data_IF_309966377188
#
_entry.id   IF_309966377188
#
_cell.length_a   1.000
_cell.length_b   1.000
_cell.length_c   1.000
_cell.angle_alpha   90.00
_cell.angle_beta   90.00
_cell.angle_gamma   90.00
#
_symmetry.space_group_name_H-M   'P 1'
#
loop_
_entity.id
_entity.type
_entity.pdbx_description
1 polymer ?
#
# COMPACT_ATOMS: atom_id res chain seq x y z
N UNK A 1 16.20 -5.19 -11.92
CA UNK A 1 15.16 -5.89 -11.31
C UNK A 1 13.72 -6.23 -11.63
N UNK A 2 12.89 -7.34 -11.32
CA UNK A 2 11.26 -7.31 -11.21
C UNK A 2 10.98 -6.09 -10.97
N UNK A 3 10.45 -5.72 -11.91
CA UNK A 3 9.32 -4.47 -11.78
C UNK A 3 7.99 -5.15 -10.79
N UNK A 4 7.46 -5.22 -9.78
CA UNK A 4 5.94 -5.64 -9.16
C UNK A 4 5.36 -4.75 -9.34
N UNK A 5 4.04 -5.48 -10.30
CA UNK A 5 3.05 -4.83 -10.51
C UNK A 5 1.81 -4.63 -9.79
N UNK A 6 1.50 -3.46 -8.93
CA UNK A 6 0.08 -3.77 -7.75
C UNK A 6 -0.59 -4.98 -8.28
N UNK A 7 -1.38 -5.08 -9.71
CA UNK A 7 -2.32 -5.78 -9.71
C UNK A 7 -1.89 -7.69 -9.60
N UNK A 8 -0.49 -7.66 -9.41
CA UNK A 8 -0.27 -9.44 -8.79
C UNK A 8 0.30 -9.06 -6.93
N UNK A 9 -0.41 -8.02 -6.63
CA UNK A 9 -0.40 -8.30 -5.27
C UNK A 9 -2.07 -8.30 -4.58
N UNK A 10 -1.93 -8.74 -3.55
CA UNK A 10 -3.29 -8.94 -2.72
C UNK A 10 -3.13 -8.45 -1.44
N UNK A 11 -3.95 -8.68 -0.10
CA UNK A 11 -4.19 -9.20 1.00
C UNK A 11 -3.15 -7.35 1.23
N UNK A 12 -3.48 -6.17 0.51
CA UNK A 12 -2.56 -5.30 0.90
C UNK A 12 -3.41 -4.59 2.49
N UNK A 13 -2.44 -4.76 3.56
CA UNK A 13 -2.72 -3.89 4.48
C UNK A 13 -1.79 -2.50 4.36
N UNK A 14 -2.77 -1.11 5.06
CA UNK A 14 -2.27 0.24 5.35
C UNK A 14 -2.48 0.20 6.75
N UNK A 15 -1.48 1.03 7.11
CA UNK A 15 -1.24 1.63 8.42
C UNK A 15 -1.15 3.01 8.32
N UNK A 16 -0.84 3.74 9.79
CA UNK A 16 -0.75 5.35 9.85
C UNK A 16 -1.78 6.42 9.01
N UNK A 17 -3.30 5.63 8.96
CA UNK A 17 -3.70 6.55 8.64
C UNK A 17 -4.42 7.61 9.68
N UNK A 18 -3.88 9.03 9.53
CA UNK A 18 -4.54 9.97 10.37
C UNK A 18 -5.80 10.42 9.45
N UNK A 19 -7.01 10.43 10.41
CA UNK A 19 -8.05 11.46 9.04
C UNK A 19 -7.45 12.44 9.21
N UNK A 20 -7.05 13.31 10.58
CA UNK A 20 -6.98 14.69 10.20
C UNK A 20 -6.29 15.65 9.04
N UNK A 21 -5.44 14.44 8.60
CA UNK A 21 -4.63 14.96 7.34
C UNK A 21 -5.19 14.64 6.19
N UNK A 22 -6.59 14.21 6.28
CA UNK A 22 -7.44 14.47 5.07
C UNK A 22 -7.57 15.87 4.54
N UNK A 23 -7.10 16.42 3.03
CA UNK A 23 -7.46 14.62 2.03
C UNK A 23 -5.98 14.05 1.85
N UNK A 24 -4.89 14.30 2.36
CA UNK A 24 -3.85 13.93 2.26
C UNK A 24 -3.62 12.83 2.85
N UNK A 25 -3.36 12.08 3.70
CA UNK A 25 -3.40 11.18 4.62
C UNK A 25 -1.73 10.68 4.59
N UNK A 26 -1.39 11.90 4.40
CA UNK A 26 0.22 11.65 3.97
C UNK A 26 1.33 10.88 5.33
N UNK A 27 0.81 10.27 6.33
CA UNK A 27 1.22 9.23 7.38
C UNK A 27 1.10 8.06 6.65
N UNK A 28 -0.22 7.42 6.11
CA UNK A 28 -0.78 6.38 5.33
C UNK A 28 0.62 5.69 4.79
N UNK A 29 0.89 4.58 4.75
CA UNK A 29 1.83 3.79 4.21
C UNK A 29 0.99 2.05 4.48
N UNK A 30 2.03 1.26 3.44
CA UNK A 30 1.56 -0.18 3.36
C UNK A 30 2.63 -0.75 4.37
N UNK A 31 1.95 -1.26 5.15
CA UNK A 31 2.32 -1.95 6.38
C UNK A 31 2.68 -3.41 5.68
N UNK A 32 2.08 -4.14 4.56
CA UNK A 32 1.82 -5.17 4.21
C UNK A 32 1.35 -5.63 3.15
N UNK A 33 1.64 -6.58 2.06
CA UNK A 33 0.94 -6.88 0.96
C UNK A 33 1.83 -8.48 0.34
N UNK A 34 0.86 -8.90 -0.31
CA UNK A 34 0.99 -10.81 -0.18
C UNK A 34 1.80 -10.35 -2.17
N UNK A 35 2.70 -11.24 -2.52
CA UNK A 35 3.17 -11.24 -4.02
C UNK A 35 2.74 -12.41 -4.47
N UNK A 36 1.93 -12.56 -5.27
CA UNK A 36 1.03 -13.62 -5.92
C UNK A 36 2.39 -14.29 -6.77
N UNK A 37 3.31 -13.45 -7.74
CA UNK A 37 4.26 -14.12 -8.87
C UNK A 37 5.31 -14.68 -7.97
N UNK A 38 5.63 -14.57 -6.53
CA UNK A 38 6.62 -14.99 -5.82
C UNK A 38 5.91 -15.82 -4.78
N UNK A 39 4.62 -15.98 -4.60
CA UNK A 39 3.91 -16.47 -3.69
C UNK A 39 4.58 -16.70 -2.38
N UNK A 40 4.70 -15.57 -1.82
CA UNK A 40 5.00 -15.09 -0.28
C UNK A 40 5.58 -13.14 -0.08
N UNK A 41 4.53 -13.28 1.36
CA UNK A 41 5.14 -11.96 1.61
C UNK A 41 5.74 -11.18 0.52
N UNK A 42 5.52 -9.69 0.42
CA UNK A 42 6.58 -8.99 -0.02
C UNK A 42 7.59 -8.27 0.69
N UNK A 43 8.92 -8.15 0.56
CA UNK A 43 9.75 -7.28 0.96
C UNK A 43 9.65 -6.28 1.29
N UNK A 44 10.43 -5.32 2.69
CA UNK A 44 10.76 -4.26 2.74
C UNK A 44 10.66 -3.08 1.26
N UNK A 45 11.38 -3.65 0.42
CA UNK A 45 11.73 -2.72 -0.67
C UNK A 45 10.76 -3.00 -1.59
N UNK A 46 9.92 -3.85 -1.80
CA UNK A 46 8.81 -4.03 -2.52
C UNK A 46 7.35 -3.21 -2.26
N UNK A 47 7.47 -3.24 -1.39
CA UNK A 47 6.64 -2.42 0.18
C UNK A 47 6.77 -0.56 -0.57
N UNK A 48 8.32 -0.72 -0.25
CA UNK A 48 8.43 0.96 -0.17
C UNK A 48 8.27 1.32 -1.99
N UNK A 49 9.09 0.12 -2.56
CA UNK A 49 8.73 0.34 -3.86
C UNK A 49 6.82 0.38 -4.74
N UNK A 50 6.14 -0.46 -4.03
CA UNK A 50 4.61 -0.02 -4.29
C UNK A 50 3.87 1.39 -3.61
N UNK A 51 4.73 1.91 -2.58
CA UNK A 51 3.85 2.87 -2.12
C UNK A 51 4.61 4.00 -3.13
N UNK A 52 5.69 4.42 -3.66
CA UNK A 52 6.50 5.15 -4.19
C UNK A 52 5.91 5.25 -5.85
N UNK A 53 5.44 3.73 -6.03
CA UNK A 53 4.80 3.90 -7.37
C UNK A 53 3.76 4.13 -7.82
N UNK A 54 3.20 3.66 -6.39
CA UNK A 54 1.25 3.97 -6.85
C UNK A 54 0.75 4.59 -5.21
N UNK A 55 1.29 5.73 -5.23
CA UNK A 55 0.96 6.59 -4.32
C UNK A 55 -0.72 7.41 -3.92
N UNK A 56 -1.59 6.85 -5.52
CA UNK A 56 -2.71 6.89 -5.44
C UNK A 56 -3.62 6.01 -4.74
N UNK A 57 -3.03 4.99 -5.13
CA UNK A 57 -3.99 3.49 -4.53
C UNK A 57 -3.60 3.44 -3.44
N UNK A 58 -2.69 4.41 -2.25
CA UNK A 58 -2.14 4.01 -1.15
C UNK A 58 -3.01 4.94 -0.49
N UNK A 59 -3.36 6.13 -0.95
CA UNK A 59 -4.15 7.04 -0.49
C UNK A 59 -5.61 6.74 -0.78
N UNK A 60 -5.95 6.11 -1.41
CA UNK A 60 -7.50 5.86 -1.95
C UNK A 60 -7.55 4.32 -0.75
N UNK A 61 -7.07 3.57 -0.54
CA UNK A 61 -6.68 2.69 0.50
C UNK A 61 -7.04 2.87 1.50
N UNK A 62 -6.40 4.16 1.98
CA UNK A 62 -6.07 4.97 3.59
C UNK A 62 -7.38 5.58 3.51
N UNK A 63 -8.24 6.46 2.56
CA UNK A 63 -9.38 6.66 2.49
C UNK A 63 -10.56 5.75 2.97
N UNK A 64 -10.60 4.59 2.16
CA UNK A 64 -11.29 3.55 2.26
C UNK A 64 -11.75 2.97 3.45
N UNK A 65 -10.67 3.40 4.42
CA UNK A 65 -10.52 2.39 5.52
C UNK A 65 -11.09 3.00 6.88
N UNK A 66 -11.08 4.64 6.38
CA UNK A 66 -12.00 5.08 7.12
C UNK A 66 -13.48 5.50 7.09
N UNK A 67 -13.85 4.81 5.70
CA UNK A 67 -15.26 4.49 5.81
C UNK A 67 -16.20 3.40 6.64
N UNK A 68 -16.87 3.09 7.38
CA UNK A 68 -17.67 2.05 8.42
C UNK A 68 -18.39 0.91 7.51
#
# INVERSE_FOLDING_TARGET
MKTLDIKNVEDIEIEGVDPSDYPDLCDAFIARAFNLEANRECTEEELEYLQETYPEVVNEMAYESLIP
#
